data_IF_082372837741
#
_entry.id   IF_082372837741
#
_cell.length_a   1.000
_cell.length_b   1.000
_cell.length_c   1.000
_cell.angle_alpha   90.00
_cell.angle_beta   90.00
_cell.angle_gamma   90.00
#
_symmetry.space_group_name_H-M   'P 1'
#
loop_
_entity.id
_entity.type
_entity.pdbx_description
1 polymer ?
2 water ?
#
# COMPACT_ATOMS: atom_id res chain seq x y z
N UNK A 9 6.03 1.59 -20.61
CA UNK A 9 6.78 0.31 -20.60
C UNK A 9 5.75 -0.82 -20.39
N UNK A 10 4.82 -0.69 -19.45
CA UNK A 10 3.91 -1.84 -19.18
C UNK A 10 2.61 -1.87 -20.00
N UNK A 11 2.24 -3.06 -20.43
CA UNK A 11 0.98 -3.34 -21.10
C UNK A 11 -0.20 -3.06 -20.16
N UNK A 12 -1.20 -2.33 -20.63
CA UNK A 12 -2.35 -2.05 -19.81
C UNK A 12 -3.59 -2.75 -20.40
N UNK A 13 -4.63 -2.93 -19.59
CA UNK A 13 -5.86 -3.62 -20.05
C UNK A 13 -6.41 -3.00 -21.36
N UNK A 14 -6.26 -1.68 -21.51
CA UNK A 14 -6.80 -0.97 -22.65
C UNK A 14 -5.94 -1.22 -23.87
N UNK A 15 -4.85 -1.99 -23.73
CA UNK A 15 -4.03 -2.41 -24.90
C UNK A 15 -4.48 -3.74 -25.44
N UNK A 16 -5.36 -4.45 -24.71
CA UNK A 16 -5.76 -5.81 -25.14
C UNK A 16 -6.99 -5.87 -26.06
N UNK A 17 -7.06 -6.91 -26.90
CA UNK A 17 -8.26 -7.24 -27.71
C UNK A 17 -9.14 -8.10 -26.80
N UNK A 18 -10.12 -7.49 -26.11
CA UNK A 18 -10.91 -8.21 -25.05
C UNK A 18 -12.21 -8.93 -25.51
N UNK A 19 -12.78 -8.45 -26.61
CA UNK A 19 -14.12 -8.87 -27.04
C UNK A 19 -14.24 -10.36 -27.22
N UNK A 20 -15.21 -10.94 -26.54
CA UNK A 20 -15.50 -12.36 -26.66
C UNK A 20 -14.48 -13.21 -25.93
N UNK A 21 -13.44 -12.58 -25.39
CA UNK A 21 -12.41 -13.26 -24.64
C UNK A 21 -12.84 -13.53 -23.19
N UNK A 22 -12.44 -14.68 -22.67
CA UNK A 22 -12.50 -14.94 -21.27
C UNK A 22 -11.28 -14.28 -20.58
N UNK A 23 -11.56 -13.25 -19.80
CA UNK A 23 -10.56 -12.40 -19.14
C UNK A 23 -10.42 -12.74 -17.65
N UNK A 24 -9.27 -13.29 -17.27
CA UNK A 24 -9.03 -13.56 -15.84
C UNK A 24 -8.53 -12.28 -15.22
N UNK A 25 -9.04 -11.93 -14.05
CA UNK A 25 -8.70 -10.65 -13.45
C UNK A 25 -8.35 -10.86 -11.99
N UNK A 26 -7.13 -10.51 -11.64
CA UNK A 26 -6.76 -10.47 -10.24
C UNK A 26 -7.14 -9.09 -9.70
N UNK A 27 -8.15 -9.06 -8.83
CA UNK A 27 -8.64 -7.86 -8.20
C UNK A 27 -8.28 -7.87 -6.72
N UNK A 28 -8.14 -6.70 -6.10
CA UNK A 28 -7.90 -6.66 -4.65
C UNK A 28 -9.22 -6.55 -3.92
N UNK A 29 -9.79 -7.69 -3.54
CA UNK A 29 -11.02 -7.72 -2.75
C UNK A 29 -10.76 -8.04 -1.28
N UNK A 30 -9.52 -7.88 -0.81
CA UNK A 30 -9.24 -8.16 0.61
C UNK A 30 -9.88 -7.09 1.48
N UNK A 31 -11.19 -7.13 1.63
CA UNK A 31 -11.90 -6.08 2.38
C UNK A 31 -12.04 -6.40 3.86
N UNK A 32 -12.11 -5.37 4.73
CA UNK A 32 -12.36 -5.57 6.18
C UNK A 32 -13.69 -6.31 6.48
N UNK A 33 -13.62 -7.37 7.30
CA UNK A 33 -14.83 -8.13 7.67
C UNK A 33 -15.18 -7.99 9.15
N UNK A 34 -16.40 -8.39 9.51
CA UNK A 34 -16.82 -8.45 10.91
C UNK A 34 -18.02 -9.37 10.92
N UNK A 35 -17.80 -10.59 11.43
CA UNK A 35 -18.80 -11.67 11.38
C UNK A 35 -19.10 -12.11 9.95
N UNK A 36 -18.17 -11.82 9.05
CA UNK A 36 -18.43 -11.99 7.62
C UNK A 36 -19.38 -10.93 7.08
N UNK A 37 -19.20 -9.69 7.53
CA UNK A 37 -19.95 -8.56 7.04
C UNK A 37 -18.93 -7.48 6.61
N UNK A 38 -19.02 -7.00 5.38
CA UNK A 38 -18.04 -6.07 4.85
C UNK A 38 -18.13 -4.72 5.60
N UNK A 39 -17.09 -4.33 6.31
CA UNK A 39 -17.05 -3.07 7.08
C UNK A 39 -16.52 -1.89 6.25
N UNK A 40 -15.88 -2.20 5.13
CA UNK A 40 -15.32 -1.15 4.28
C UNK A 40 -15.22 -1.62 2.84
N UNK A 41 -16.19 -1.22 2.02
CA UNK A 41 -16.22 -1.65 0.63
C UNK A 41 -15.26 -0.90 -0.29
N UNK A 42 -14.32 -0.14 0.28
CA UNK A 42 -13.52 0.76 -0.55
C UNK A 42 -12.63 0.05 -1.58
N UNK A 43 -12.03 -1.09 -1.23
CA UNK A 43 -11.27 -1.85 -2.22
C UNK A 43 -12.17 -2.36 -3.37
N UNK A 44 -13.47 -2.51 -3.11
CA UNK A 44 -14.37 -2.93 -4.16
C UNK A 44 -14.73 -1.76 -5.05
N UNK A 45 -15.06 -0.62 -4.46
CA UNK A 45 -15.27 0.59 -5.20
C UNK A 45 -14.12 0.83 -6.16
N UNK A 46 -12.88 0.73 -5.68
CA UNK A 46 -11.70 1.00 -6.50
C UNK A 46 -11.41 0.01 -7.62
N UNK A 47 -11.78 -1.26 -7.39
CA UNK A 47 -11.61 -2.29 -8.40
C UNK A 47 -12.52 -2.09 -9.62
N UNK A 48 -13.56 -1.26 -9.47
CA UNK A 48 -14.65 -1.13 -10.43
C UNK A 48 -14.28 -0.70 -11.85
N UNK A 49 -13.44 0.36 -12.01
CA UNK A 49 -13.21 0.84 -13.38
C UNK A 49 -12.61 -0.20 -14.39
N UNK A 50 -11.63 -0.99 -13.95
CA UNK A 50 -11.07 -2.07 -14.77
C UNK A 50 -12.16 -3.03 -15.19
N UNK A 51 -12.99 -3.43 -14.23
CA UNK A 51 -14.07 -4.38 -14.52
C UNK A 51 -15.11 -3.75 -15.48
N UNK A 52 -15.49 -2.52 -15.20
CA UNK A 52 -16.55 -1.88 -15.96
C UNK A 52 -16.02 -1.71 -17.37
N UNK A 53 -14.73 -1.36 -17.49
CA UNK A 53 -14.13 -1.23 -18.83
C UNK A 53 -14.12 -2.56 -19.63
N UNK A 54 -13.70 -3.66 -18.99
CA UNK A 54 -13.71 -4.99 -19.62
C UNK A 54 -15.15 -5.39 -19.96
N UNK A 55 -16.12 -4.98 -19.14
CA UNK A 55 -17.53 -5.23 -19.50
C UNK A 55 -17.84 -4.49 -20.79
N UNK A 56 -17.48 -3.21 -20.87
CA UNK A 56 -17.76 -2.40 -22.06
C UNK A 56 -17.13 -2.95 -23.33
N UNK A 57 -15.98 -3.61 -23.20
CA UNK A 57 -15.29 -4.15 -24.37
C UNK A 57 -15.76 -5.54 -24.75
N UNK A 58 -16.76 -6.05 -24.02
CA UNK A 58 -17.39 -7.33 -24.31
C UNK A 58 -16.53 -8.49 -23.88
N UNK A 59 -15.81 -8.31 -22.78
CA UNK A 59 -15.06 -9.41 -22.18
C UNK A 59 -15.90 -10.27 -21.27
N UNK A 60 -15.45 -11.49 -21.04
CA UNK A 60 -16.11 -12.36 -20.07
C UNK A 60 -15.26 -12.40 -18.81
N UNK A 61 -15.81 -11.87 -17.72
CA UNK A 61 -14.96 -11.68 -16.55
C UNK A 61 -14.91 -12.84 -15.56
N UNK A 62 -13.68 -13.29 -15.28
CA UNK A 62 -13.44 -14.25 -14.19
C UNK A 62 -12.52 -13.66 -13.16
N UNK A 63 -13.04 -13.43 -11.95
CA UNK A 63 -12.34 -12.67 -10.93
C UNK A 63 -11.72 -13.55 -9.87
N UNK A 64 -10.48 -13.20 -9.52
CA UNK A 64 -9.74 -13.87 -8.46
C UNK A 64 -9.38 -12.86 -7.39
N UNK A 65 -9.55 -13.25 -6.11
CA UNK A 65 -8.96 -12.47 -5.00
C UNK A 65 -8.65 -13.37 -3.84
N UNK A 66 -7.75 -12.88 -2.99
CA UNK A 66 -7.55 -13.46 -1.67
C UNK A 66 -8.36 -12.71 -0.64
N UNK A 67 -8.58 -13.32 0.50
CA UNK A 67 -9.31 -12.64 1.56
C UNK A 67 -8.79 -13.18 2.87
N UNK A 68 -8.30 -12.25 3.70
CA UNK A 68 -7.63 -12.57 4.97
C UNK A 68 -6.46 -13.54 4.86
N UNK A 69 -6.16 -14.22 5.97
CA UNK A 69 -5.03 -15.16 6.03
C UNK A 69 -5.59 -16.51 6.41
N UNK A 70 -5.42 -17.49 5.55
CA UNK A 70 -6.00 -18.82 5.73
C UNK A 70 -4.96 -19.83 6.25
N UNK A 71 -4.97 -20.08 7.55
CA UNK A 71 -3.92 -20.92 8.14
C UNK A 71 -4.40 -22.33 8.39
N UNK A 72 -5.66 -22.45 8.83
CA UNK A 72 -6.25 -23.77 9.10
C UNK A 72 -7.72 -23.87 8.74
N UNK A 73 -8.30 -25.06 8.84
CA UNK A 73 -9.65 -25.32 8.32
C UNK A 73 -10.72 -24.37 8.87
N UNK A 74 -10.67 -24.11 10.16
CA UNK A 74 -11.66 -23.22 10.78
C UNK A 74 -11.57 -21.75 10.32
N UNK A 75 -10.47 -21.33 9.70
CA UNK A 75 -10.39 -20.00 9.08
C UNK A 75 -11.27 -19.79 7.81
N UNK A 76 -11.71 -20.87 7.17
CA UNK A 76 -12.39 -20.81 5.85
C UNK A 76 -13.72 -20.06 5.85
N UNK A 77 -14.60 -20.43 6.80
CA UNK A 77 -16.00 -19.97 6.84
C UNK A 77 -16.13 -18.46 6.94
N UNK A 78 -15.31 -17.80 7.74
CA UNK A 78 -15.41 -16.34 7.80
C UNK A 78 -14.65 -15.62 6.67
N UNK A 79 -13.96 -16.38 5.81
CA UNK A 79 -13.18 -15.80 4.72
C UNK A 79 -13.62 -16.24 3.30
N UNK A 80 -14.86 -16.65 3.16
CA UNK A 80 -15.49 -16.90 1.86
C UNK A 80 -15.66 -15.58 1.14
N UNK A 81 -15.54 -15.61 -0.18
CA UNK A 81 -15.77 -14.43 -0.99
C UNK A 81 -17.24 -14.17 -1.39
N UNK A 82 -18.17 -15.02 -0.97
CA UNK A 82 -19.62 -14.76 -1.22
C UNK A 82 -20.12 -13.34 -0.89
N UNK A 83 -19.70 -12.77 0.27
CA UNK A 83 -20.24 -11.42 0.54
C UNK A 83 -19.74 -10.37 -0.45
N UNK A 84 -18.55 -10.61 -1.03
CA UNK A 84 -17.98 -9.70 -2.01
C UNK A 84 -18.72 -9.79 -3.34
N UNK A 85 -19.16 -11.01 -3.69
CA UNK A 85 -19.85 -11.21 -4.95
C UNK A 85 -21.18 -10.52 -4.90
N UNK A 86 -21.83 -10.61 -3.74
CA UNK A 86 -23.12 -9.97 -3.52
C UNK A 86 -22.99 -8.46 -3.57
N UNK A 87 -21.96 -7.92 -2.94
CA UNK A 87 -21.78 -6.46 -2.91
C UNK A 87 -21.48 -5.98 -4.33
N UNK A 88 -20.63 -6.73 -5.02
CA UNK A 88 -20.23 -6.43 -6.37
C UNK A 88 -21.42 -6.46 -7.33
N UNK A 89 -22.43 -7.27 -6.99
CA UNK A 89 -23.64 -7.30 -7.79
C UNK A 89 -24.38 -5.99 -7.66
N UNK A 90 -24.51 -5.49 -6.42
CA UNK A 90 -25.24 -4.23 -6.19
C UNK A 90 -24.56 -3.15 -6.96
N UNK A 91 -23.23 -3.09 -6.85
CA UNK A 91 -22.43 -2.03 -7.47
C UNK A 91 -22.54 -2.05 -8.95
N UNK A 92 -22.63 -3.25 -9.49
CA UNK A 92 -22.68 -3.44 -10.93
C UNK A 92 -24.11 -3.43 -11.51
N UNK A 93 -25.11 -3.26 -10.64
CA UNK A 93 -26.51 -3.66 -10.90
C UNK A 93 -26.70 -4.74 -11.99
N UNK A 94 -25.99 -5.84 -11.70
CA UNK A 94 -26.01 -7.04 -12.50
C UNK A 94 -25.52 -8.16 -11.59
N UNK A 95 -26.12 -9.33 -11.75
CA UNK A 95 -25.78 -10.45 -10.86
C UNK A 95 -24.40 -11.07 -11.19
N UNK A 96 -23.51 -11.08 -10.20
CA UNK A 96 -22.24 -11.82 -10.31
C UNK A 96 -22.53 -13.30 -9.94
N UNK A 97 -22.02 -14.23 -10.75
CA UNK A 97 -22.10 -15.66 -10.44
C UNK A 97 -20.95 -15.98 -9.51
N UNK A 98 -21.25 -16.53 -8.33
CA UNK A 98 -20.19 -16.93 -7.40
C UNK A 98 -20.11 -18.46 -7.34
N UNK A 99 -18.92 -18.99 -7.53
CA UNK A 99 -18.69 -20.44 -7.38
C UNK A 99 -17.82 -20.66 -6.13
N UNK A 100 -18.29 -21.47 -5.17
CA UNK A 100 -17.54 -21.59 -3.91
C UNK A 100 -16.52 -22.74 -3.98
N UNK A 101 -15.81 -22.83 -5.10
CA UNK A 101 -14.69 -23.76 -5.30
C UNK A 101 -13.52 -22.99 -5.94
N UNK A 102 -12.31 -23.52 -5.81
CA UNK A 102 -11.17 -22.81 -6.36
C UNK A 102 -10.77 -23.47 -7.65
N UNK A 103 -11.19 -24.73 -7.83
CA UNK A 103 -11.17 -25.50 -9.07
C UNK A 103 -12.28 -26.55 -9.18
N UNK A 104 -12.32 -27.22 -10.34
CA UNK A 104 -13.20 -28.37 -10.58
C UNK A 104 -14.25 -28.20 -11.69
N UNK A 105 -15.07 -29.24 -11.85
CA UNK A 105 -16.05 -29.32 -12.93
C UNK A 105 -17.03 -28.18 -12.91
N UNK A 106 -17.60 -27.89 -11.73
CA UNK A 106 -18.67 -26.91 -11.62
C UNK A 106 -18.12 -25.53 -11.94
N UNK A 107 -17.00 -25.18 -11.31
CA UNK A 107 -16.28 -23.95 -11.71
C UNK A 107 -16.02 -23.86 -13.20
N UNK A 108 -15.44 -24.92 -13.75
CA UNK A 108 -15.09 -24.94 -15.18
C UNK A 108 -16.32 -24.75 -16.05
N UNK A 109 -17.40 -25.45 -15.74
CA UNK A 109 -18.63 -25.36 -16.53
C UNK A 109 -19.19 -23.95 -16.46
N UNK A 110 -19.16 -23.32 -15.27
CA UNK A 110 -19.73 -21.98 -15.11
C UNK A 110 -18.90 -20.96 -15.88
N UNK A 111 -17.60 -21.15 -15.91
CA UNK A 111 -16.74 -20.26 -16.71
C UNK A 111 -17.13 -20.40 -18.21
N UNK A 112 -17.30 -21.63 -18.71
CA UNK A 112 -17.67 -21.84 -20.11
C UNK A 112 -19.01 -21.23 -20.50
N UNK A 113 -19.93 -21.09 -19.55
CA UNK A 113 -21.28 -20.61 -19.83
C UNK A 113 -21.31 -19.10 -19.89
N UNK A 114 -20.18 -18.45 -19.61
CA UNK A 114 -20.17 -16.98 -19.55
C UNK A 114 -20.40 -16.33 -20.94
N UNK A 115 -21.25 -15.33 -21.06
CA UNK A 115 -21.32 -14.60 -22.34
C UNK A 115 -20.67 -13.24 -22.16
N UNK A 116 -20.58 -12.44 -23.22
CA UNK A 116 -19.85 -11.20 -23.12
C UNK A 116 -20.51 -10.30 -22.10
N UNK A 117 -19.72 -9.66 -21.25
CA UNK A 117 -20.26 -8.80 -20.20
C UNK A 117 -20.50 -9.50 -18.87
N UNK A 118 -20.59 -10.83 -18.89
CA UNK A 118 -20.87 -11.62 -17.65
C UNK A 118 -19.64 -11.58 -16.75
N UNK A 119 -19.89 -11.61 -15.44
CA UNK A 119 -18.86 -11.48 -14.37
C UNK A 119 -19.05 -12.70 -13.39
N UNK A 120 -17.95 -13.44 -13.14
CA UNK A 120 -18.01 -14.58 -12.24
C UNK A 120 -16.92 -14.37 -11.19
N UNK A 121 -17.15 -14.78 -9.97
CA UNK A 121 -16.16 -14.59 -8.94
C UNK A 121 -15.81 -15.97 -8.34
N UNK A 122 -14.52 -16.33 -8.45
CA UNK A 122 -13.95 -17.55 -7.88
C UNK A 122 -13.74 -17.35 -6.38
N UNK A 123 -13.96 -18.43 -5.61
CA UNK A 123 -13.75 -18.44 -4.18
C UNK A 123 -12.27 -18.05 -3.79
N UNK A 124 -12.07 -17.68 -2.53
CA UNK A 124 -10.82 -17.20 -1.95
C UNK A 124 -9.58 -17.97 -2.43
N UNK A 125 -8.62 -17.27 -3.01
CA UNK A 125 -7.48 -17.96 -3.59
C UNK A 125 -6.69 -18.64 -2.46
N UNK A 126 -6.80 -18.10 -1.24
CA UNK A 126 -6.05 -18.66 -0.11
C UNK A 126 -6.71 -19.91 0.57
N UNK A 127 -7.86 -20.36 0.03
CA UNK A 127 -8.32 -21.74 0.30
C UNK A 127 -7.28 -22.78 -0.20
N UNK A 128 -6.45 -22.38 -1.17
CA UNK A 128 -5.45 -23.28 -1.73
C UNK A 128 -4.23 -23.42 -0.83
N UNK A 129 -4.11 -22.53 0.16
CA UNK A 129 -3.02 -22.60 1.10
C UNK A 129 -3.14 -23.72 2.12
N UNK A 130 -4.34 -24.26 2.36
CA UNK A 130 -4.49 -25.32 3.39
C UNK A 130 -3.71 -26.63 3.14
N UNK A 131 -3.74 -27.09 1.90
CA UNK A 131 -2.97 -28.27 1.53
C UNK A 131 -1.77 -27.72 0.74
N UNK A 132 -0.64 -27.57 1.43
CA UNK A 132 0.62 -27.17 0.79
C UNK A 132 0.97 -25.71 0.50
N UNK A 133 0.23 -24.75 1.08
CA UNK A 133 0.45 -23.30 0.77
C UNK A 133 0.65 -22.98 -0.75
N UNK A 134 -0.19 -23.58 -1.59
CA UNK A 134 -0.04 -23.51 -3.03
C UNK A 134 -0.23 -22.11 -3.61
N UNK A 135 -1.22 -21.37 -3.10
CA UNK A 135 -1.44 -19.99 -3.55
C UNK A 135 -0.22 -19.18 -3.16
N UNK A 136 0.06 -19.14 -1.86
CA UNK A 136 1.08 -18.22 -1.32
C UNK A 136 2.51 -18.51 -1.75
N UNK A 137 2.81 -19.76 -2.08
CA UNK A 137 4.19 -20.21 -2.53
C UNK A 137 4.18 -20.45 -4.06
N UNK A 138 3.13 -20.03 -4.78
CA UNK A 138 3.11 -20.15 -6.25
C UNK A 138 3.34 -21.58 -6.76
N UNK A 139 2.55 -22.55 -6.31
CA UNK A 139 2.64 -23.92 -6.80
C UNK A 139 2.56 -23.90 -8.33
N UNK A 140 3.49 -24.59 -9.02
CA UNK A 140 3.46 -24.60 -10.50
C UNK A 140 2.13 -25.09 -11.08
N UNK A 141 1.63 -26.22 -10.56
CA UNK A 141 0.34 -26.75 -11.06
C UNK A 141 -0.85 -25.79 -10.97
N UNK A 142 -0.99 -25.10 -9.84
CA UNK A 142 -2.14 -24.24 -9.55
C UNK A 142 -2.16 -23.06 -10.52
N UNK A 143 -1.00 -22.43 -10.73
CA UNK A 143 -0.94 -21.25 -11.61
C UNK A 143 -1.37 -21.63 -13.03
N UNK A 144 -0.85 -22.76 -13.50
CA UNK A 144 -1.11 -23.27 -14.83
C UNK A 144 -2.57 -23.65 -14.99
N UNK A 145 -3.11 -24.35 -13.98
CA UNK A 145 -4.53 -24.70 -13.95
C UNK A 145 -5.47 -23.51 -14.00
N UNK A 146 -5.28 -22.54 -13.11
CA UNK A 146 -6.02 -21.26 -13.18
C UNK A 146 -5.84 -20.56 -14.52
N UNK A 147 -4.61 -20.49 -15.04
CA UNK A 147 -4.40 -19.82 -16.35
C UNK A 147 -5.19 -20.50 -17.46
N UNK A 148 -5.49 -21.81 -17.30
CA UNK A 148 -6.06 -22.59 -18.41
C UNK A 148 -7.55 -22.36 -18.49
N UNK A 149 -8.08 -21.61 -17.53
CA UNK A 149 -9.50 -21.25 -17.49
C UNK A 149 -9.84 -20.01 -18.35
N UNK A 150 -8.82 -19.31 -18.88
CA UNK A 150 -9.07 -18.15 -19.72
C UNK A 150 -8.16 -17.85 -20.91
N UNK A 151 -8.41 -16.72 -21.56
CA UNK A 151 -7.58 -16.36 -22.68
C UNK A 151 -6.51 -15.35 -22.36
N UNK A 152 -6.78 -14.44 -21.39
CA UNK A 152 -5.85 -13.35 -21.06
C UNK A 152 -5.95 -13.03 -19.57
N UNK A 153 -4.95 -12.34 -19.03
CA UNK A 153 -4.84 -11.98 -17.62
C UNK A 153 -4.61 -10.46 -17.47
N UNK A 154 -5.32 -9.90 -16.50
CA UNK A 154 -5.20 -8.55 -16.04
C UNK A 154 -4.97 -8.57 -14.54
N UNK A 155 -3.79 -8.12 -14.12
CA UNK A 155 -3.51 -8.02 -12.70
C UNK A 155 -3.79 -6.61 -12.25
N UNK A 156 -4.91 -6.42 -11.54
CA UNK A 156 -5.23 -5.13 -10.95
C UNK A 156 -5.00 -5.12 -9.44
N UNK A 157 -4.18 -6.04 -8.92
CA UNK A 157 -3.95 -6.10 -7.44
C UNK A 157 -2.52 -5.68 -7.05
N UNK A 158 -2.21 -4.38 -7.07
CA UNK A 158 -0.89 -3.94 -6.56
C UNK A 158 -0.54 -4.45 -5.11
N UNK A 159 -1.55 -4.65 -4.25
CA UNK A 159 -1.29 -5.02 -2.86
C UNK A 159 -0.53 -6.32 -2.65
N UNK A 160 -0.52 -7.23 -3.64
CA UNK A 160 0.23 -8.48 -3.55
C UNK A 160 1.35 -8.58 -4.58
N UNK A 161 1.54 -7.48 -5.32
CA UNK A 161 2.58 -7.37 -6.30
C UNK A 161 4.01 -7.62 -5.76
N UNK A 162 4.23 -7.43 -4.46
CA UNK A 162 5.59 -7.65 -3.90
C UNK A 162 5.87 -9.11 -3.54
N UNK A 163 4.90 -9.98 -3.82
CA UNK A 163 4.97 -11.38 -3.47
C UNK A 163 4.68 -12.25 -4.69
N UNK A 164 5.25 -13.46 -4.67
CA UNK A 164 5.12 -14.39 -5.74
C UNK A 164 4.07 -15.47 -5.42
N UNK A 165 2.86 -15.29 -5.98
CA UNK A 165 1.73 -16.22 -5.74
C UNK A 165 1.26 -16.92 -7.04
N UNK A 166 0.50 -18.00 -6.89
CA UNK A 166 -0.18 -18.61 -8.03
C UNK A 166 -1.12 -17.60 -8.73
N UNK A 167 -1.81 -16.79 -7.92
CA UNK A 167 -2.82 -15.84 -8.41
C UNK A 167 -2.21 -14.61 -9.08
N UNK A 168 -0.88 -14.50 -9.10
CA UNK A 168 -0.29 -13.40 -9.89
C UNK A 168 0.82 -13.81 -10.82
N UNK A 169 1.97 -14.22 -10.27
CA UNK A 169 3.04 -14.72 -11.10
C UNK A 169 2.65 -16.06 -11.74
N UNK A 170 1.98 -16.91 -10.98
CA UNK A 170 1.49 -18.18 -11.47
C UNK A 170 0.66 -18.10 -12.75
N UNK A 171 -0.47 -17.40 -12.72
CA UNK A 171 -1.26 -17.20 -13.93
C UNK A 171 -0.46 -16.48 -15.06
N UNK A 172 0.40 -15.49 -14.67
CA UNK A 172 1.13 -14.63 -15.62
C UNK A 172 2.09 -15.34 -16.52
N UNK A 173 2.52 -16.52 -16.08
CA UNK A 173 3.52 -17.23 -16.84
C UNK A 173 2.88 -17.99 -17.98
N UNK A 174 1.55 -18.09 -17.96
CA UNK A 174 0.85 -18.92 -18.92
C UNK A 174 -0.03 -18.15 -19.90
N UNK A 175 -0.02 -16.82 -19.76
CA UNK A 175 -0.98 -15.98 -20.46
C UNK A 175 -0.40 -14.57 -20.68
N UNK A 176 -0.72 -13.96 -21.83
CA UNK A 176 -0.43 -12.55 -22.00
C UNK A 176 -1.02 -11.77 -20.77
N UNK A 177 -0.22 -10.85 -20.25
CA UNK A 177 -0.52 -10.19 -19.00
C UNK A 177 -0.42 -8.65 -19.07
N UNK A 178 -1.48 -7.98 -18.64
CA UNK A 178 -1.55 -6.52 -18.58
C UNK A 178 -1.91 -6.03 -17.18
N UNK A 179 -1.53 -4.79 -16.92
CA UNK A 179 -1.93 -4.08 -15.71
C UNK A 179 -3.34 -3.50 -15.85
N UNK A 180 -4.11 -3.56 -14.77
CA UNK A 180 -5.38 -2.84 -14.71
C UNK A 180 -5.13 -1.37 -14.47
N UNK A 181 -6.21 -0.59 -14.45
CA UNK A 181 -6.07 0.84 -14.32
C UNK A 181 -5.55 1.22 -12.96
N UNK A 182 -5.77 0.34 -11.99
CA UNK A 182 -5.34 0.62 -10.63
C UNK A 182 -3.84 0.29 -10.47
N UNK A 183 -3.49 -0.96 -10.75
CA UNK A 183 -2.08 -1.37 -10.87
C UNK A 183 -1.26 -0.32 -11.65
N UNK A 184 -1.80 0.15 -12.77
CA UNK A 184 -1.11 1.13 -13.57
C UNK A 184 -0.75 2.48 -12.88
N UNK A 185 -1.62 3.02 -12.01
CA UNK A 185 -1.25 4.28 -11.34
C UNK A 185 -0.08 4.06 -10.40
N UNK A 186 -0.13 2.94 -9.67
CA UNK A 186 0.92 2.57 -8.73
C UNK A 186 2.26 2.44 -9.47
N UNK A 187 2.25 1.93 -10.70
CA UNK A 187 3.48 1.78 -11.46
C UNK A 187 3.93 3.19 -11.89
N UNK A 188 3.01 3.94 -12.47
CA UNK A 188 3.22 5.31 -12.93
C UNK A 188 3.85 6.19 -11.85
N UNK A 189 3.24 6.21 -10.69
CA UNK A 189 3.64 7.17 -9.69
C UNK A 189 4.71 6.63 -8.80
N UNK A 190 4.50 5.44 -8.21
CA UNK A 190 5.50 4.87 -7.31
C UNK A 190 6.75 4.41 -8.08
N UNK A 191 6.54 3.65 -9.15
CA UNK A 191 7.59 3.35 -10.12
C UNK A 191 8.25 4.59 -10.69
N UNK A 192 7.47 5.67 -10.84
CA UNK A 192 7.95 6.94 -11.40
C UNK A 192 8.98 7.59 -10.50
N UNK A 193 8.73 7.58 -9.20
CA UNK A 193 9.65 8.03 -8.19
C UNK A 193 11.05 7.45 -8.36
N UNK A 194 11.09 6.13 -8.56
CA UNK A 194 12.32 5.36 -8.59
C UNK A 194 12.96 5.30 -9.97
N UNK A 195 12.16 5.34 -11.02
CA UNK A 195 12.68 5.17 -12.37
C UNK A 195 12.97 6.44 -13.13
N UNK A 196 12.07 7.42 -13.01
CA UNK A 196 12.23 8.66 -13.71
C UNK A 196 11.48 9.80 -12.99
N UNK A 197 11.98 10.21 -11.80
CA UNK A 197 11.21 11.11 -10.92
C UNK A 197 11.07 12.54 -11.42
N UNK A 198 10.00 13.21 -10.97
CA UNK A 198 9.83 14.61 -11.26
C UNK A 198 10.55 15.34 -10.12
N UNK A 199 11.74 15.81 -10.42
CA UNK A 199 12.61 16.47 -9.47
C UNK A 199 12.32 17.94 -9.32
N UNK A 200 12.56 18.50 -8.11
CA UNK A 200 13.19 17.84 -6.97
C UNK A 200 12.26 16.90 -6.20
N UNK A 201 12.80 15.82 -5.67
CA UNK A 201 12.02 14.92 -4.83
C UNK A 201 12.34 15.06 -3.34
N UNK A 202 11.28 15.14 -2.56
CA UNK A 202 11.38 15.23 -1.09
C UNK A 202 10.62 14.04 -0.46
N UNK A 203 11.30 13.33 0.42
CA UNK A 203 10.71 12.22 1.10
C UNK A 203 10.55 12.56 2.55
N UNK A 204 9.36 12.27 3.06
CA UNK A 204 9.03 12.43 4.45
C UNK A 204 8.85 11.05 5.11
N UNK A 205 9.68 10.73 6.09
CA UNK A 205 9.63 9.41 6.72
C UNK A 205 9.26 9.52 8.18
N UNK A 206 8.40 8.59 8.60
CA UNK A 206 7.85 8.55 9.93
C UNK A 206 7.70 7.14 10.47
N UNK A 207 6.89 7.04 11.52
CA UNK A 207 6.59 5.78 12.19
C UNK A 207 7.65 5.56 13.26
N UNK A 208 7.48 4.45 13.98
CA UNK A 208 8.11 4.21 15.25
C UNK A 208 9.52 3.69 15.15
N UNK A 209 9.81 2.99 14.06
CA UNK A 209 11.00 2.15 13.96
C UNK A 209 11.89 2.56 12.82
N UNK A 210 13.16 2.75 13.15
CA UNK A 210 14.20 3.02 12.20
C UNK A 210 14.41 1.84 11.24
N UNK A 211 14.73 0.69 11.81
CA UNK A 211 14.55 -0.61 11.19
C UNK A 211 13.68 -0.66 9.93
N UNK A 212 12.40 -0.34 10.12
CA UNK A 212 11.39 -0.48 9.09
C UNK A 212 11.76 0.33 7.88
N UNK A 213 12.43 1.44 8.11
CA UNK A 213 12.74 2.45 7.06
C UNK A 213 14.19 2.48 6.51
N UNK A 214 15.10 1.75 7.14
CA UNK A 214 16.50 1.70 6.66
C UNK A 214 16.69 1.47 5.15
N UNK A 215 15.98 0.48 4.57
CA UNK A 215 16.16 0.21 3.12
C UNK A 215 15.59 1.30 2.23
N UNK A 216 14.44 1.89 2.61
CA UNK A 216 13.94 2.99 1.80
C UNK A 216 14.89 4.18 1.88
N UNK A 217 15.52 4.41 3.04
CA UNK A 217 16.44 5.55 3.17
C UNK A 217 17.65 5.34 2.25
N UNK A 218 18.21 4.13 2.23
CA UNK A 218 19.41 3.85 1.38
C UNK A 218 19.13 4.06 -0.11
N UNK A 219 17.92 3.70 -0.56
CA UNK A 219 17.57 3.94 -1.95
C UNK A 219 17.23 5.41 -2.25
N UNK A 220 16.49 6.04 -1.35
CA UNK A 220 15.95 7.37 -1.58
C UNK A 220 16.99 8.45 -1.41
N UNK A 221 18.07 8.14 -0.71
CA UNK A 221 19.11 9.09 -0.43
C UNK A 221 19.84 9.59 -1.69
N UNK A 222 19.90 8.78 -2.76
CA UNK A 222 20.48 9.20 -4.04
C UNK A 222 19.50 9.77 -5.07
N UNK A 223 18.20 9.65 -4.78
CA UNK A 223 17.14 10.19 -5.60
C UNK A 223 16.63 11.54 -5.00
N UNK A 224 16.25 11.53 -3.73
CA UNK A 224 15.73 12.72 -3.06
C UNK A 224 16.78 13.80 -2.84
N UNK A 225 16.35 15.06 -2.91
CA UNK A 225 17.16 16.21 -2.43
C UNK A 225 17.14 16.36 -0.90
N UNK A 226 16.05 15.90 -0.28
CA UNK A 226 15.86 16.02 1.17
C UNK A 226 15.12 14.82 1.65
N UNK A 227 15.52 14.35 2.83
CA UNK A 227 14.81 13.33 3.56
C UNK A 227 14.46 13.94 4.90
N UNK A 228 13.16 14.10 5.09
CA UNK A 228 12.58 14.66 6.25
C UNK A 228 12.17 13.50 7.13
N UNK A 229 12.60 13.54 8.39
CA UNK A 229 12.32 12.41 9.28
C UNK A 229 11.60 12.82 10.54
N UNK A 230 10.47 12.18 10.81
CA UNK A 230 9.75 12.44 12.05
C UNK A 230 9.22 11.12 12.58
N UNK A 231 8.22 11.20 13.47
CA UNK A 231 7.70 10.04 14.15
C UNK A 231 8.69 9.49 15.16
N UNK A 232 8.39 8.31 15.67
CA UNK A 232 9.24 7.76 16.73
C UNK A 232 10.63 7.43 16.27
N UNK A 233 10.76 7.12 14.99
CA UNK A 233 12.06 6.78 14.43
C UNK A 233 13.07 7.94 14.45
N UNK A 234 12.58 9.18 14.56
CA UNK A 234 13.42 10.36 14.58
C UNK A 234 14.31 10.44 15.81
N UNK A 235 13.86 9.88 16.94
CA UNK A 235 14.62 10.13 18.21
C UNK A 235 15.98 9.45 18.23
N UNK A 236 16.07 8.31 17.52
CA UNK A 236 17.35 7.60 17.34
C UNK A 236 18.36 8.52 16.67
N UNK A 237 17.90 9.25 15.66
CA UNK A 237 18.75 10.17 14.88
C UNK A 237 19.25 11.33 15.72
N UNK A 238 18.37 11.85 16.55
CA UNK A 238 18.66 12.89 17.53
C UNK A 238 19.73 12.45 18.51
N UNK A 239 19.55 11.26 19.04
CA UNK A 239 20.55 10.63 19.87
C UNK A 239 21.89 10.53 19.12
N UNK A 240 21.84 10.15 17.83
CA UNK A 240 23.06 10.02 17.01
C UNK A 240 23.83 11.34 16.86
N UNK A 241 23.10 12.44 17.09
CA UNK A 241 23.59 13.80 17.03
C UNK A 241 24.09 14.30 18.41
N UNK A 242 24.05 13.43 19.42
CA UNK A 242 24.52 13.80 20.74
C UNK A 242 23.49 14.42 21.65
N UNK A 243 22.22 14.40 21.26
CA UNK A 243 21.16 14.99 22.11
C UNK A 243 20.68 13.88 23.08
N UNK A 244 20.23 14.28 24.27
CA UNK A 244 19.43 13.38 25.16
C UNK A 244 18.00 13.23 24.61
N UNK A 245 17.45 12.02 24.65
CA UNK A 245 16.06 11.80 24.16
C UNK A 245 15.08 11.30 25.23
N UNK A 246 15.52 11.30 26.49
CA UNK A 246 14.71 10.77 27.57
C UNK A 246 14.45 9.29 27.39
N UNK A 247 13.20 8.90 27.63
CA UNK A 247 12.81 7.50 27.53
C UNK A 247 12.11 7.27 26.20
N UNK A 248 12.33 8.18 25.26
CA UNK A 248 11.85 7.95 23.89
C UNK A 248 12.54 6.69 23.41
N UNK A 249 11.82 5.92 22.59
CA UNK A 249 12.33 4.65 22.09
C UNK A 249 13.60 4.85 21.29
N UNK A 250 14.53 3.95 21.54
CA UNK A 250 15.83 4.06 20.94
C UNK A 250 16.19 2.71 20.37
N UNK A 251 16.68 2.72 19.13
CA UNK A 251 17.33 1.53 18.52
C UNK A 251 18.85 1.72 18.49
N UNK A 252 19.52 1.23 19.51
CA UNK A 252 20.97 1.40 19.71
C UNK A 252 21.77 0.75 18.58
N UNK A 253 21.26 -0.36 18.06
CA UNK A 253 21.92 -1.08 16.98
C UNK A 253 21.76 -0.32 15.64
N UNK A 254 20.98 0.76 15.64
CA UNK A 254 20.86 1.63 14.44
C UNK A 254 21.52 3.02 14.58
N UNK A 255 22.14 3.28 15.75
CA UNK A 255 22.99 4.48 15.93
C UNK A 255 24.14 4.60 14.89
N UNK A 256 24.91 3.55 14.63
CA UNK A 256 25.99 3.69 13.63
C UNK A 256 25.42 4.02 12.25
N UNK A 257 24.31 3.36 11.88
CA UNK A 257 23.71 3.65 10.61
C UNK A 257 23.29 5.09 10.54
N UNK A 258 22.72 5.60 11.64
CA UNK A 258 22.31 7.01 11.71
C UNK A 258 23.50 7.93 11.65
N UNK A 259 24.53 7.69 12.48
CA UNK A 259 25.72 8.57 12.52
C UNK A 259 26.31 8.66 11.12
N UNK A 260 26.49 7.53 10.45
CA UNK A 260 27.09 7.49 9.10
C UNK A 260 26.25 8.15 7.98
N UNK A 261 24.92 7.99 8.08
CA UNK A 261 24.01 8.66 7.19
C UNK A 261 24.19 10.18 7.29
N UNK A 262 24.27 10.67 8.53
CA UNK A 262 24.47 12.09 8.80
C UNK A 262 25.85 12.61 8.29
N UNK A 263 26.86 11.78 8.43
CA UNK A 263 28.19 12.12 7.94
C UNK A 263 28.20 12.20 6.38
N UNK A 264 27.64 11.19 5.71
CA UNK A 264 27.58 11.14 4.24
C UNK A 264 26.60 12.13 3.58
N UNK A 265 25.50 12.47 4.27
CA UNK A 265 24.42 13.25 3.67
C UNK A 265 23.86 14.30 4.60
N UNK A 266 24.72 15.12 5.19
CA UNK A 266 24.36 16.01 6.29
C UNK A 266 23.07 16.77 6.13
N UNK A 267 23.11 17.92 5.48
CA UNK A 267 21.92 18.79 5.54
C UNK A 267 20.71 18.22 4.80
N UNK A 268 20.93 17.41 3.77
CA UNK A 268 19.87 16.56 3.19
C UNK A 268 18.88 16.00 4.24
N UNK A 269 19.38 15.71 5.43
CA UNK A 269 18.54 15.08 6.46
C UNK A 269 17.97 16.18 7.34
N UNK A 270 16.65 16.28 7.41
CA UNK A 270 16.00 17.30 8.23
C UNK A 270 15.20 16.66 9.38
N UNK A 271 15.57 17.04 10.61
CA UNK A 271 15.03 16.41 11.81
C UNK A 271 14.12 17.39 12.59
N UNK A 272 13.37 16.89 13.59
CA UNK A 272 12.53 17.78 14.37
C UNK A 272 13.40 18.75 15.20
N UNK A 273 12.85 19.94 15.50
CA UNK A 273 13.57 21.00 16.21
C UNK A 273 12.84 21.25 17.55
N UNK A 274 11.62 20.73 17.65
CA UNK A 274 10.91 20.62 18.94
C UNK A 274 10.08 19.35 18.98
N UNK A 275 9.60 19.01 20.18
CA UNK A 275 8.84 17.79 20.38
C UNK A 275 7.82 17.92 21.53
N UNK A 276 6.74 17.14 21.46
CA UNK A 276 5.74 17.16 22.55
C UNK A 276 6.06 15.95 23.37
N UNK A 277 6.42 16.15 24.64
CA UNK A 277 6.83 15.03 25.46
C UNK A 277 5.84 14.78 26.58
N UNK A 278 5.82 13.57 27.08
CA UNK A 278 5.00 13.24 28.23
C UNK A 278 5.66 12.14 29.08
N UNK A 279 5.41 12.21 30.38
CA UNK A 279 5.81 11.17 31.34
C UNK A 279 5.12 9.80 31.19
N UNK A 280 3.93 9.75 30.57
CA UNK A 280 3.15 8.51 30.46
C UNK A 280 2.59 8.33 29.05
N UNK A 281 2.48 7.08 28.58
CA UNK A 281 1.95 6.78 27.24
C UNK A 281 0.41 6.81 27.15
N UNK A 282 -0.17 8.01 27.19
CA UNK A 282 -1.61 8.13 27.36
C UNK A 282 -2.00 9.44 26.73
N UNK A 283 -3.14 9.43 26.03
CA UNK A 283 -3.74 10.65 25.46
C UNK A 283 -4.08 11.71 26.52
N UNK A 284 -4.24 11.26 27.76
CA UNK A 284 -4.61 12.15 28.87
C UNK A 284 -3.43 12.68 29.70
N UNK A 285 -2.21 12.35 29.29
CA UNK A 285 -1.03 12.78 30.03
C UNK A 285 -0.71 14.29 29.84
N UNK A 286 -0.11 14.91 30.84
CA UNK A 286 0.33 16.28 30.75
C UNK A 286 1.40 16.34 29.60
N UNK A 287 1.15 17.17 28.58
CA UNK A 287 2.17 17.29 27.54
C UNK A 287 2.96 18.59 27.70
N UNK A 288 4.26 18.52 27.46
CA UNK A 288 5.07 19.73 27.38
C UNK A 288 5.86 19.82 26.08
N UNK A 289 5.95 21.02 25.55
CA UNK A 289 6.52 21.25 24.26
C UNK A 289 7.93 21.76 24.54
N UNK A 290 8.97 21.05 24.07
CA UNK A 290 10.35 21.48 24.32
C UNK A 290 11.20 21.49 23.04
N UNK A 291 12.26 22.32 23.00
CA UNK A 291 13.23 22.18 21.94
C UNK A 291 13.94 20.81 22.01
N UNK A 292 14.40 20.38 20.83
CA UNK A 292 15.05 19.09 20.71
C UNK A 292 16.20 18.93 21.64
N UNK A 293 16.78 20.03 22.11
CA UNK A 293 17.95 20.00 23.00
C UNK A 293 17.56 19.92 24.45
N UNK A 294 16.27 19.99 24.74
CA UNK A 294 15.82 20.03 26.12
C UNK A 294 14.74 18.96 26.33
N UNK A 295 14.91 17.79 25.72
CA UNK A 295 14.07 16.68 26.11
C UNK A 295 14.47 16.23 27.53
N UNK A 296 13.47 16.21 28.44
CA UNK A 296 13.65 15.77 29.82
C UNK A 296 14.01 14.30 29.91
N UNK A 297 14.86 13.95 30.88
CA UNK A 297 15.33 12.57 31.07
C UNK A 297 14.19 11.57 31.28
N UNK A 298 13.16 11.96 32.03
CA UNK A 298 12.03 11.02 32.27
C UNK A 298 10.90 11.10 31.29
N UNK A 299 11.14 11.63 30.09
CA UNK A 299 10.01 11.88 29.18
C UNK A 299 10.24 11.32 27.79
N UNK A 300 9.11 11.15 27.10
CA UNK A 300 9.06 10.43 25.85
C UNK A 300 8.56 11.32 24.72
N UNK A 301 9.22 11.26 23.57
CA UNK A 301 8.90 12.13 22.45
C UNK A 301 7.74 11.49 21.75
N UNK A 302 6.55 12.08 21.87
CA UNK A 302 5.37 11.46 21.29
C UNK A 302 4.76 12.19 20.08
N UNK A 303 5.21 13.42 19.79
CA UNK A 303 4.76 14.08 18.57
C UNK A 303 5.80 15.12 18.27
N UNK A 304 5.94 15.48 17.01
CA UNK A 304 6.74 16.62 16.66
C UNK A 304 6.05 17.92 17.17
N UNK A 305 6.85 18.94 17.50
CA UNK A 305 6.32 20.24 17.94
C UNK A 305 5.76 21.15 16.84
N UNK A 306 5.17 22.30 17.25
CA UNK A 306 4.65 23.21 16.19
C UNK A 306 5.74 23.83 15.33
N UNK A 307 6.92 24.13 15.88
CA UNK A 307 8.03 24.67 15.07
C UNK A 307 8.50 23.67 14.02
N UNK A 308 8.47 22.41 14.35
CA UNK A 308 8.89 21.37 13.42
C UNK A 308 7.87 21.25 12.29
N UNK A 309 6.58 21.33 12.63
CA UNK A 309 5.51 21.21 11.63
C UNK A 309 5.76 22.29 10.60
N UNK A 310 5.94 23.52 11.10
CA UNK A 310 6.28 24.66 10.29
C UNK A 310 7.53 24.45 9.44
N UNK A 311 8.58 23.87 10.03
CA UNK A 311 9.89 23.73 9.39
C UNK A 311 9.74 22.71 8.27
N UNK A 312 9.21 21.55 8.64
CA UNK A 312 8.84 20.50 7.66
C UNK A 312 8.02 21.03 6.45
N UNK A 313 7.03 21.89 6.71
CA UNK A 313 6.23 22.49 5.66
C UNK A 313 7.08 23.41 4.80
N UNK A 314 7.89 24.28 5.40
CA UNK A 314 8.82 25.15 4.64
C UNK A 314 9.77 24.39 3.74
N UNK A 315 10.22 23.22 4.22
CA UNK A 315 11.21 22.35 3.51
C UNK A 315 10.63 21.70 2.24
N UNK A 316 9.33 21.82 2.05
CA UNK A 316 8.64 21.31 0.85
C UNK A 316 8.70 22.29 -0.31
N UNK A 317 8.97 23.55 -0.02
CA UNK A 317 8.74 24.56 -1.03
C UNK A 317 9.74 24.35 -2.18
N UNK A 318 9.23 24.32 -3.41
CA UNK A 318 10.07 24.03 -4.57
C UNK A 318 10.11 22.54 -5.01
N UNK A 319 9.64 21.62 -4.17
CA UNK A 319 9.68 20.20 -4.56
C UNK A 319 8.66 19.93 -5.65
N UNK A 320 9.01 19.11 -6.63
CA UNK A 320 8.02 18.70 -7.62
C UNK A 320 7.47 17.32 -7.37
N UNK A 321 8.07 16.57 -6.44
CA UNK A 321 7.47 15.31 -5.96
C UNK A 321 7.67 15.24 -4.45
N UNK A 322 6.65 14.82 -3.71
CA UNK A 322 6.82 14.57 -2.28
C UNK A 322 6.29 13.15 -2.02
N UNK A 323 7.07 12.34 -1.32
CA UNK A 323 6.66 10.98 -0.97
C UNK A 323 6.58 10.91 0.54
N UNK A 324 5.39 10.55 1.04
CA UNK A 324 5.22 10.48 2.46
C UNK A 324 5.00 9.05 2.95
N UNK A 325 5.78 8.67 3.96
CA UNK A 325 5.70 7.34 4.53
C UNK A 325 5.86 7.34 6.05
N UNK A 326 4.79 7.64 6.77
CA UNK A 326 4.80 7.45 8.20
C UNK A 326 4.33 8.63 9.01
N UNK A 327 3.54 8.35 10.04
CA UNK A 327 3.03 9.37 10.94
C UNK A 327 4.19 10.01 11.73
N UNK A 328 3.93 11.23 12.17
CA UNK A 328 4.94 12.10 12.76
C UNK A 328 5.02 11.96 14.28
N UNK A 329 4.07 11.24 14.86
CA UNK A 329 3.93 11.01 16.29
C UNK A 329 2.86 9.93 16.54
N UNK A 330 2.29 9.91 17.77
CA UNK A 330 1.34 8.83 18.18
C UNK A 330 -0.04 9.28 17.75
N UNK A 331 -0.31 9.00 16.48
CA UNK A 331 -1.48 9.50 15.77
C UNK A 331 -2.80 8.94 16.35
N UNK A 332 -2.72 7.73 16.88
CA UNK A 332 -3.84 7.07 17.57
C UNK A 332 -4.34 7.91 18.77
N UNK A 333 -3.51 8.79 19.33
CA UNK A 333 -3.96 9.67 20.43
C UNK A 333 -4.28 11.04 19.90
N UNK A 334 -5.49 11.46 20.16
CA UNK A 334 -5.98 12.79 19.82
C UNK A 334 -4.97 13.93 20.05
N UNK A 335 -4.44 14.06 21.27
CA UNK A 335 -3.56 15.17 21.63
C UNK A 335 -2.10 15.03 21.16
N UNK A 336 -1.80 13.98 20.40
CA UNK A 336 -0.45 13.73 19.83
C UNK A 336 -0.58 13.51 18.33
N UNK A 337 -1.69 14.00 17.78
CA UNK A 337 -2.02 13.79 16.37
C UNK A 337 -1.67 15.00 15.52
N UNK A 338 -1.53 16.15 16.16
CA UNK A 338 -1.35 17.41 15.42
C UNK A 338 -0.15 17.43 14.42
N UNK A 339 0.95 16.81 14.80
CA UNK A 339 2.13 16.76 13.94
C UNK A 339 1.90 16.11 12.58
N UNK A 340 1.13 15.03 12.58
CA UNK A 340 0.78 14.25 11.39
C UNK A 340 -0.25 15.02 10.57
N UNK A 341 -1.25 15.60 11.26
CA UNK A 341 -2.30 16.42 10.67
C UNK A 341 -1.65 17.58 9.90
N UNK A 342 -0.69 18.24 10.57
CA UNK A 342 -0.07 19.45 10.04
C UNK A 342 0.79 19.18 8.84
N UNK A 343 1.53 18.07 8.89
CA UNK A 343 2.39 17.67 7.79
C UNK A 343 1.52 17.16 6.65
N UNK A 344 0.48 16.41 6.99
CA UNK A 344 -0.49 15.96 6.00
C UNK A 344 -1.09 17.15 5.27
N UNK A 345 -1.62 18.14 6.00
CA UNK A 345 -2.14 19.35 5.38
C UNK A 345 -1.08 20.05 4.49
N UNK A 346 0.16 20.20 4.98
CA UNK A 346 1.20 20.87 4.16
C UNK A 346 1.39 20.18 2.80
N UNK A 347 1.44 18.85 2.79
CA UNK A 347 1.63 18.13 1.56
C UNK A 347 0.40 18.24 0.64
N UNK A 348 -0.79 18.18 1.22
CA UNK A 348 -1.99 18.33 0.43
C UNK A 348 -2.15 19.75 -0.08
N UNK A 349 -1.60 20.71 0.66
CA UNK A 349 -1.65 22.11 0.25
C UNK A 349 -0.63 22.45 -0.85
N UNK A 350 0.51 21.74 -0.86
CA UNK A 350 1.61 22.04 -1.79
C UNK A 350 1.13 22.08 -3.26
N UNK A 351 1.28 23.24 -3.93
CA UNK A 351 0.93 23.39 -5.33
C UNK A 351 2.06 22.86 -6.28
N UNK A 352 1.67 22.37 -7.47
CA UNK A 352 2.59 22.00 -8.54
C UNK A 352 3.62 20.94 -8.14
N UNK A 353 3.17 19.90 -7.45
CA UNK A 353 4.03 18.80 -7.02
C UNK A 353 3.19 17.54 -6.96
N UNK A 354 3.79 16.44 -7.43
CA UNK A 354 3.16 15.14 -7.36
C UNK A 354 3.28 14.75 -5.91
N UNK A 355 2.18 14.38 -5.28
CA UNK A 355 2.25 14.01 -3.88
C UNK A 355 1.78 12.57 -3.71
N UNK A 356 2.64 11.73 -3.11
CA UNK A 356 2.45 10.26 -3.04
C UNK A 356 2.42 9.76 -1.60
N UNK A 357 1.42 8.96 -1.27
CA UNK A 357 1.39 8.26 0.04
C UNK A 357 1.68 6.77 -0.12
N UNK A 358 2.70 6.31 0.59
CA UNK A 358 3.04 4.89 0.60
C UNK A 358 2.88 4.47 2.05
N UNK A 359 2.44 3.26 2.35
CA UNK A 359 2.28 2.90 3.75
C UNK A 359 0.83 2.99 4.18
N UNK A 360 0.38 1.91 4.82
CA UNK A 360 -0.99 1.79 5.28
C UNK A 360 -1.33 2.85 6.30
N UNK A 361 -0.41 3.08 7.25
CA UNK A 361 -0.67 4.05 8.35
C UNK A 361 -0.87 5.47 7.84
N UNK A 362 -0.02 5.91 6.92
CA UNK A 362 -0.21 7.25 6.33
C UNK A 362 -1.45 7.35 5.44
N UNK A 363 -1.72 6.31 4.65
CA UNK A 363 -2.93 6.25 3.78
C UNK A 363 -4.23 6.39 4.59
N UNK A 364 -4.37 5.61 5.67
CA UNK A 364 -5.52 5.69 6.56
C UNK A 364 -5.65 7.06 7.22
N UNK A 365 -4.54 7.62 7.70
CA UNK A 365 -4.56 8.91 8.39
C UNK A 365 -5.08 10.05 7.49
N UNK A 366 -4.48 10.15 6.31
CA UNK A 366 -4.88 11.09 5.30
C UNK A 366 -6.35 10.90 4.92
N UNK A 367 -6.75 9.66 4.62
CA UNK A 367 -8.15 9.36 4.28
C UNK A 367 -9.09 9.76 5.42
N UNK A 368 -8.77 9.40 6.66
CA UNK A 368 -9.70 9.73 7.76
C UNK A 368 -9.71 11.24 8.04
N UNK A 369 -8.65 11.93 7.63
CA UNK A 369 -8.55 13.37 7.83
C UNK A 369 -9.29 14.25 6.82
N UNK A 370 -9.82 13.64 5.74
CA UNK A 370 -10.56 14.38 4.70
C UNK A 370 -9.79 14.62 3.43
N UNK A 371 -8.60 14.02 3.36
CA UNK A 371 -7.60 14.38 2.37
C UNK A 371 -7.45 13.46 1.15
N UNK A 372 -8.20 12.35 1.08
CA UNK A 372 -8.06 11.40 -0.06
C UNK A 372 -7.97 12.06 -1.41
N UNK A 373 -8.82 13.06 -1.69
CA UNK A 373 -8.81 13.69 -3.03
C UNK A 373 -7.70 14.70 -3.29
N UNK A 374 -7.02 15.15 -2.22
CA UNK A 374 -6.00 16.18 -2.30
C UNK A 374 -4.57 15.66 -2.50
N UNK A 375 -4.40 14.34 -2.62
CA UNK A 375 -3.06 13.82 -2.91
C UNK A 375 -2.99 13.29 -4.33
N UNK A 376 -1.90 13.52 -5.06
CA UNK A 376 -1.83 12.91 -6.39
C UNK A 376 -2.04 11.39 -6.36
N UNK A 377 -1.48 10.71 -5.37
CA UNK A 377 -1.56 9.24 -5.33
C UNK A 377 -1.45 8.69 -3.94
N UNK A 378 -2.49 8.00 -3.50
CA UNK A 378 -2.49 7.28 -2.23
C UNK A 378 -2.46 5.80 -2.57
N UNK A 379 -1.38 5.10 -2.26
CA UNK A 379 -1.24 3.73 -2.71
C UNK A 379 -2.21 2.80 -2.01
N UNK A 380 -2.65 1.78 -2.72
CA UNK A 380 -3.54 0.77 -2.16
C UNK A 380 -2.78 -0.43 -1.53
N UNK A 381 -1.44 -0.42 -1.62
CA UNK A 381 -0.63 -1.57 -1.17
C UNK A 381 0.40 -1.17 -0.12
N UNK A 382 0.03 -1.37 1.15
CA UNK A 382 0.91 -1.01 2.28
C UNK A 382 2.34 -1.49 2.12
N UNK A 383 2.50 -2.82 2.23
CA UNK A 383 3.84 -3.45 2.17
C UNK A 383 4.46 -3.30 0.80
N UNK A 384 3.65 -3.49 -0.25
CA UNK A 384 4.16 -3.44 -1.62
C UNK A 384 4.81 -2.11 -1.98
N UNK A 385 4.16 -1.00 -1.61
CA UNK A 385 4.61 0.33 -2.04
C UNK A 385 5.98 0.63 -1.44
N UNK A 386 6.17 0.27 -0.17
CA UNK A 386 7.45 0.46 0.48
C UNK A 386 8.52 -0.37 -0.24
N UNK A 387 8.27 -1.65 -0.52
CA UNK A 387 9.30 -2.47 -1.15
C UNK A 387 9.66 -1.87 -2.51
N UNK A 388 8.65 -1.34 -3.20
CA UNK A 388 8.81 -0.71 -4.50
C UNK A 388 9.75 0.53 -4.34
N UNK A 389 9.42 1.40 -3.40
CA UNK A 389 10.34 2.52 -3.05
C UNK A 389 11.78 2.11 -2.67
N UNK A 390 11.93 0.93 -2.06
CA UNK A 390 13.24 0.45 -1.65
C UNK A 390 14.07 0.07 -2.86
N UNK A 391 13.44 0.02 -4.04
CA UNK A 391 14.15 -0.30 -5.30
C UNK A 391 14.15 -1.78 -5.70
N UNK A 392 13.40 -2.56 -4.93
CA UNK A 392 13.09 -3.93 -5.31
C UNK A 392 12.25 -3.98 -6.56
N UNK A 393 12.50 -4.98 -7.40
CA UNK A 393 11.64 -5.27 -8.53
C UNK A 393 10.57 -6.24 -8.04
N UNK A 394 9.35 -5.76 -7.87
CA UNK A 394 8.23 -6.58 -7.39
C UNK A 394 7.91 -7.73 -8.37
N UNK A 395 7.76 -8.99 -7.89
CA UNK A 395 7.50 -10.13 -8.84
C UNK A 395 6.19 -10.03 -9.66
N UNK A 396 5.15 -9.47 -9.05
CA UNK A 396 3.88 -9.28 -9.74
C UNK A 396 3.98 -8.27 -10.88
N UNK A 397 4.90 -7.31 -10.74
CA UNK A 397 5.13 -6.32 -11.80
C UNK A 397 6.03 -6.86 -12.95
N UNK A 398 7.07 -7.60 -12.57
CA UNK A 398 8.03 -8.20 -13.52
C UNK A 398 7.31 -9.10 -14.51
N UNK A 399 6.24 -9.71 -14.03
CA UNK A 399 5.48 -10.74 -14.75
C UNK A 399 4.38 -10.16 -15.62
N UNK A 400 4.02 -8.88 -15.40
CA UNK A 400 3.20 -8.18 -16.37
C UNK A 400 4.06 -7.94 -17.65
N UNK A 401 3.48 -8.16 -18.84
CA UNK A 401 4.18 -7.96 -20.12
C UNK A 401 4.55 -6.49 -20.34
N UNK A 402 5.69 -6.24 -20.96
CA UNK A 402 5.91 -4.88 -21.45
C UNK A 402 5.09 -4.66 -22.70
N UNK A 403 4.86 -3.39 -23.04
CA UNK A 403 4.03 -2.97 -24.19
C UNK A 403 4.86 -2.92 -25.48
#
# INVERSE_FOLDING_TARGET
>A
HHHHHHGSAKKIVSDLDLKGKTVLVRADFNVPLKDGEITNDNRIVQALPTIQYIIEQGGKIVLFSHLGKVKEESDKAKLTLRPVAEDLSKKLDKEVVFVPETRGEKLEAAIKDLKEGDVLLVENTRYEDLDGKKESKNDPELGKYWASLGDVFVNDAFGTAHREHASNVGISTHLETAAGFLMDKEIKFIGGVVNDPHKPVVAILGGAKVSDKINVIKNLVNIADKIIIGGGMAYTFLKAQGKEIGISLLEEDKIDFAKDLLEKHGDKIVLPVDTKVAKEFSNDAKITVVPSDSIPADQEGMDIGPNTVKLFADELEGAHTVVWNGPMGVFEFSNFAQGTIGVCKAIANLKDAITIIGGGDSAAAAISLGFENDFTHISTGGGASLEYLEGKELPGIKAINNK
#
